data_IF_491321388374
#
_entry.id   IF_491321388374
#
_cell.length_a   1.000
_cell.length_b   1.000
_cell.length_c   1.000
_cell.angle_alpha   90.00
_cell.angle_beta   90.00
_cell.angle_gamma   90.00
#
_symmetry.space_group_name_H-M   'P 1'
#
loop_
_entity.id
_entity.type
_entity.pdbx_description
1 polymer ?
#
# COMPACT_ATOMS: atom_id res chain seq x y z
N UNK A 1 -26.79 -16.07 -4.74
CA UNK A 1 -25.71 -15.42 -5.07
C UNK A 1 -24.16 -15.75 -4.41
N UNK A 2 -23.35 -16.52 -5.11
CA UNK A 2 -22.53 -17.23 -4.24
C UNK A 2 -21.54 -15.82 -4.38
N UNK A 3 -21.14 -15.71 -2.43
CA UNK A 3 -19.91 -14.73 -2.16
C UNK A 3 -18.68 -15.14 -2.84
N UNK A 4 -18.23 -13.70 -3.67
CA UNK A 4 -16.95 -14.08 -4.42
C UNK A 4 -15.53 -14.87 -3.09
N UNK A 5 -14.55 -15.27 -3.20
CA UNK A 5 -13.65 -15.95 -2.22
C UNK A 5 -13.35 -14.34 -1.20
N UNK A 6 -12.67 -13.08 -2.09
CA UNK A 6 -12.40 -12.29 -0.94
C UNK A 6 -13.39 -11.80 -0.46
N UNK A 7 -14.74 -11.57 -0.85
CA UNK A 7 -15.99 -11.24 0.58
C UNK A 7 -15.90 -12.20 1.73
N UNK A 8 -15.62 -13.92 0.98
CA UNK A 8 -15.58 -15.19 2.38
C UNK A 8 -14.34 -14.53 3.26
N UNK A 9 -13.34 -14.37 2.36
CA UNK A 9 -11.51 -13.95 2.99
C UNK A 9 -12.25 -12.84 4.15
N UNK A 10 -12.36 -12.20 3.56
CA UNK A 10 -12.96 -10.22 4.21
C UNK A 10 -13.78 -10.91 5.45
N UNK A 11 -14.92 -11.43 5.66
CA UNK A 11 -15.90 -12.01 6.55
C UNK A 11 -15.15 -12.86 7.70
N UNK A 12 -13.94 -13.98 7.22
CA UNK A 12 -13.28 -14.56 7.93
C UNK A 12 -12.44 -13.33 9.06
N UNK A 13 -12.10 -12.32 8.42
CA UNK A 13 -11.11 -11.76 8.91
C UNK A 13 -11.92 -10.44 9.64
N UNK A 14 -13.01 -10.32 10.04
CA UNK A 14 -13.68 -9.11 9.79
C UNK A 14 -13.41 -8.30 11.21
N UNK A 15 -13.09 -8.37 11.96
CA UNK A 15 -12.59 -7.56 13.36
C UNK A 15 -11.53 -7.03 12.66
N UNK A 16 -10.35 -8.06 12.35
CA UNK A 16 -9.32 -6.98 11.56
C UNK A 16 -9.37 -6.32 10.27
N UNK A 17 -10.17 -6.78 9.53
CA UNK A 17 -10.37 -6.02 8.64
C UNK A 17 -10.82 -4.66 8.98
N UNK A 18 -11.85 -4.68 9.75
CA UNK A 18 -12.75 -3.49 9.94
C UNK A 18 -11.77 -2.44 10.85
N UNK A 19 -10.79 -3.26 11.75
CA UNK A 19 -10.08 -2.14 12.65
C UNK A 19 -8.60 -1.44 11.71
N UNK A 20 -7.97 -2.16 10.49
CA UNK A 20 -7.29 -1.71 9.78
C UNK A 20 -8.19 -1.06 8.87
N UNK A 21 -9.22 -0.67 7.72
CA UNK A 21 -10.50 0.21 6.95
C UNK A 21 -10.52 1.58 7.57
N UNK A 22 -10.90 1.33 8.92
CA UNK A 22 -11.44 2.23 9.88
C UNK A 22 -10.73 2.57 11.14
N UNK A 23 -9.35 2.67 10.89
CA UNK A 23 -8.01 3.13 11.62
C UNK A 23 -8.53 4.47 11.85
N UNK A 24 -7.63 4.85 13.29
CA UNK A 24 -7.70 6.22 13.29
C UNK A 24 -6.94 7.12 12.52
N UNK A 25 -6.14 6.71 11.86
CA UNK A 25 -4.83 7.57 10.62
C UNK A 25 -6.30 8.05 9.55
N UNK A 26 -6.55 7.26 9.46
CA UNK A 26 -7.24 6.79 8.04
C UNK A 26 -8.58 7.69 8.18
N UNK A 27 -9.14 7.90 9.36
CA UNK A 27 -10.45 8.74 10.20
C UNK A 27 -9.74 10.02 10.26
N UNK A 28 -8.57 10.23 10.84
CA UNK A 28 -7.93 12.14 10.67
C UNK A 28 -7.76 12.47 9.15
N UNK A 29 -7.25 11.59 8.70
CA UNK A 29 -6.96 11.82 7.16
C UNK A 29 -7.62 12.45 6.76
N UNK A 30 -9.00 11.46 6.46
CA UNK A 30 -10.30 11.88 5.69
C UNK A 30 -11.06 13.16 6.94
N UNK A 31 -10.98 13.63 8.18
CA UNK A 31 -11.57 14.55 8.35
C UNK A 31 -10.36 15.83 8.31
N UNK A 32 -9.07 15.81 7.70
CA UNK A 32 -7.96 16.58 8.08
C UNK A 32 -7.76 16.98 9.08
N UNK A 33 -7.97 16.06 10.14
CA UNK A 33 -6.94 16.42 11.55
C UNK A 33 -5.72 16.07 12.15
N UNK A 34 -5.04 14.69 10.50
CA UNK A 34 -4.17 14.10 10.77
C UNK A 34 -2.73 15.17 11.13
N UNK A 35 -1.62 14.92 11.53
CA UNK A 35 -0.94 16.09 12.24
C UNK A 35 0.12 15.75 10.54
N UNK A 36 0.73 16.78 10.26
CA UNK A 36 1.54 16.98 9.77
C UNK A 36 2.80 15.80 10.14
N UNK A 37 3.39 15.71 10.77
CA UNK A 37 4.60 14.71 11.38
C UNK A 37 3.84 13.59 11.19
N UNK A 38 2.96 13.21 11.56
CA UNK A 38 2.26 11.56 11.22
C UNK A 38 2.04 11.36 9.81
N UNK A 39 1.64 12.35 9.28
CA UNK A 39 1.66 11.77 7.55
C UNK A 39 3.06 12.06 6.96
N UNK A 40 3.65 13.17 7.56
CA UNK A 40 5.45 12.78 6.85
C UNK A 40 5.91 11.63 7.10
N UNK A 41 5.41 10.90 8.22
CA UNK A 41 6.00 9.81 8.84
C UNK A 41 5.88 8.25 8.11
N UNK A 42 4.27 8.54 7.41
CA UNK A 42 3.61 7.86 6.77
C UNK A 42 4.11 7.72 5.17
N UNK A 43 4.69 8.95 4.32
CA UNK A 43 4.95 9.41 3.55
C UNK A 43 6.33 8.48 3.10
N UNK A 44 7.32 8.42 4.20
CA UNK A 44 8.34 7.60 4.09
C UNK A 44 8.41 6.27 4.37
N UNK A 45 7.61 5.97 5.20
CA UNK A 45 7.40 4.65 5.47
C UNK A 45 6.44 3.71 4.25
N UNK A 46 5.59 4.32 3.76
CA UNK A 46 4.75 3.98 2.42
C UNK A 46 5.85 3.78 1.23
N UNK A 47 6.81 4.78 1.19
CA UNK A 47 7.98 4.61 -0.29
C UNK A 47 8.23 3.34 0.35
N UNK A 48 9.14 2.94 1.77
CA UNK A 48 10.00 2.17 1.84
C UNK A 48 9.32 1.00 1.32
N UNK A 49 8.29 0.84 2.09
CA UNK A 49 7.10 -0.25 2.09
C UNK A 49 7.02 -0.30 -0.15
N UNK A 50 6.91 0.69 -0.71
CA UNK A 50 6.45 0.80 -1.98
C UNK A 50 7.52 -0.11 -2.92
N UNK A 51 8.76 -0.06 -2.37
CA UNK A 51 9.92 -1.02 -3.18
C UNK A 51 9.80 -2.39 -2.65
N UNK A 52 8.98 -2.75 -1.72
CA UNK A 52 9.02 -4.04 -1.70
C UNK A 52 8.06 -4.44 -2.21
N UNK A 53 7.07 -3.92 -2.61
CA UNK A 53 6.05 -4.18 -2.94
C UNK A 53 5.92 -4.21 -4.60
N UNK A 54 6.64 -3.18 -5.09
CA UNK A 54 7.29 -3.41 -6.43
C UNK A 54 8.24 -4.55 -6.48
N UNK A 55 8.61 -5.32 -5.46
CA UNK A 55 9.76 -6.70 -5.76
C UNK A 55 8.48 -7.86 -5.88
N UNK A 56 7.66 -7.27 -4.87
CA UNK A 56 6.22 -8.87 -4.76
C UNK A 56 5.77 -8.65 -6.29
N UNK A 57 5.73 -7.47 -7.05
CA UNK A 57 4.78 -7.41 -8.43
C UNK A 57 5.65 -8.29 -9.57
N UNK A 58 7.23 -8.21 -9.33
CA UNK A 58 8.11 -8.63 -9.91
C UNK A 58 8.29 -10.05 -9.90
N UNK A 59 8.52 -10.40 -8.48
CA UNK A 59 8.23 -11.84 -8.10
C UNK A 59 6.97 -12.80 -9.27
N UNK A 60 5.66 -11.86 -8.84
CA UNK A 60 4.64 -12.43 -9.55
C UNK A 60 4.66 -12.58 -10.96
N UNK A 61 5.40 -11.51 -12.03
CA UNK A 61 5.69 -11.33 -13.03
C UNK A 61 6.90 -12.83 -13.42
N UNK A 62 7.51 -13.40 -12.60
CA UNK A 62 8.74 -14.12 -12.57
C UNK A 62 8.07 -15.62 -12.21
N UNK A 63 6.96 -15.91 -11.46
CA UNK A 63 5.89 -17.04 -11.31
C UNK A 63 4.83 -16.95 -12.35
N UNK A 64 4.39 -16.25 -12.95
CA UNK A 64 3.41 -16.63 -14.16
C UNK A 64 3.92 -16.97 -15.10
N UNK A 65 3.66 -18.17 -15.87
CA UNK A 65 3.64 -18.79 -16.81
C UNK A 65 3.02 -18.47 -18.22
N UNK A 66 1.81 -17.68 -18.21
CA UNK A 66 1.40 -17.02 -19.28
C UNK A 66 2.04 -15.45 -19.51
N UNK A 67 1.78 -15.37 -20.82
CA UNK A 67 2.10 -13.73 -20.97
C UNK A 67 1.18 -12.74 -20.96
N UNK A 68 0.11 -13.17 -20.62
CA UNK A 68 -1.10 -12.34 -20.10
C UNK A 68 -1.18 -12.22 -18.71
N UNK A 69 -0.95 -12.97 -17.98
CA UNK A 69 -0.20 -12.92 -16.45
C UNK A 69 0.86 -11.95 -16.33
N UNK A 70 1.99 -12.55 -17.17
CA UNK A 70 3.38 -11.57 -16.94
C UNK A 70 2.86 -10.20 -17.23
N UNK A 71 2.29 -9.62 -18.33
CA UNK A 71 1.77 -8.44 -18.58
C UNK A 71 0.65 -8.18 -17.54
N UNK A 72 0.11 -8.36 -16.60
CA UNK A 72 -0.92 -7.92 -15.46
C UNK A 72 0.23 -7.61 -14.74
N UNK A 73 1.44 -8.93 -14.26
CA UNK A 73 2.06 -8.15 -12.86
C UNK A 73 3.02 -6.97 -13.18
N UNK A 74 3.23 -7.03 -14.44
CA UNK A 74 4.45 -5.39 -14.90
C UNK A 74 3.61 -4.45 -15.26
N UNK A 75 2.38 -4.36 -15.11
CA UNK A 75 1.36 -3.24 -15.13
C UNK A 75 1.39 -3.01 -13.87
N UNK A 76 1.14 -4.11 -12.98
CA UNK A 76 0.99 -3.55 -11.66
C UNK A 76 3.10 -2.85 -11.00
N UNK A 77 3.60 -3.90 -11.16
CA UNK A 77 4.81 -2.94 -10.98
C UNK A 77 4.79 -1.61 -11.15
N UNK A 78 4.27 -1.29 -12.86
CA UNK A 78 4.75 -0.07 -13.17
C UNK A 78 4.28 1.11 -12.13
N UNK A 79 3.17 0.47 -12.36
CA UNK A 79 1.80 1.54 -11.47
C UNK A 79 2.64 1.74 -9.65
N UNK A 80 3.08 0.99 -9.16
CA UNK A 80 3.72 1.09 -7.95
C UNK A 80 5.43 2.34 -7.96
N UNK A 81 6.27 2.08 -9.13
CA UNK A 81 7.20 2.65 -9.63
C UNK A 81 6.42 3.89 -9.58
N UNK A 82 5.51 4.21 -10.29
CA UNK A 82 5.02 5.98 -10.69
C UNK A 82 4.61 6.05 -9.23
N UNK A 83 4.15 5.42 -8.36
CA UNK A 83 3.78 6.04 -7.39
C UNK A 83 5.07 6.31 -6.41
N UNK A 84 5.96 5.64 -6.66
CA UNK A 84 7.47 6.05 -5.59
C UNK A 84 7.60 7.51 -5.92
N UNK A 85 7.22 7.50 -7.38
CA UNK A 85 7.92 8.89 -7.61
C UNK A 85 6.94 9.77 -7.19
N UNK A 86 5.57 10.05 -6.84
CA UNK A 86 5.13 10.93 -6.12
C UNK A 86 5.13 11.10 -4.91
N UNK A 87 5.80 10.22 -4.23
CA UNK A 87 6.15 10.22 -2.66
C UNK A 87 7.13 10.94 -2.63
N UNK A 88 8.38 10.52 -3.45
CA UNK A 88 9.29 11.99 -3.57
C UNK A 88 8.76 13.09 -3.92
N UNK A 89 8.70 13.36 -4.62
CA UNK A 89 7.86 14.35 -4.77
C UNK A 89 6.40 15.12 -3.55
N UNK A 90 6.33 14.62 -3.25
CA UNK A 90 5.60 14.98 -1.72
C UNK A 90 6.94 15.21 -0.43
N UNK A 91 7.60 14.51 -0.73
CA UNK A 91 8.42 14.57 0.67
C UNK A 91 9.68 15.37 0.69
N UNK A 92 9.00 15.77 -0.87
CA UNK A 92 10.72 16.91 -1.03
C UNK A 92 10.04 18.26 -0.53
N UNK A 93 8.68 18.49 -0.06
CA UNK A 93 7.80 19.91 0.24
C UNK A 93 8.35 19.77 1.84
N UNK A 94 8.81 18.99 2.33
CA UNK A 94 9.57 18.92 3.57
C UNK A 94 11.00 18.96 3.61
N UNK A 95 11.58 19.31 2.34
CA UNK A 95 13.24 19.23 2.23
C UNK A 95 13.77 18.04 2.18
N UNK A 96 13.29 16.50 2.34
CA UNK A 96 13.74 15.41 2.18
C UNK A 96 14.08 15.51 1.16
N UNK A 97 15.20 14.99 0.59
CA UNK A 97 15.54 14.11 -1.02
C UNK A 97 15.25 12.51 -0.51
N UNK A 98 15.18 12.02 -1.94
CA UNK A 98 14.93 10.40 -1.79
C UNK A 98 16.04 9.80 -1.59
N UNK A 99 17.81 10.31 -1.24
CA UNK A 99 18.23 9.62 -0.66
C UNK A 99 18.24 9.14 1.27
N UNK A 100 17.62 10.42 1.39
CA UNK A 100 16.99 10.74 2.80
C UNK A 100 15.99 9.53 3.04
N UNK A 101 14.99 9.46 1.71
CA UNK A 101 13.76 8.72 2.77
C UNK A 101 14.59 7.04 2.41
N UNK A 102 15.11 7.09 1.02
CA UNK A 102 15.90 5.65 1.10
C UNK A 102 16.94 5.09 2.59
N UNK A 103 17.33 6.10 2.68
CA UNK A 103 18.28 5.82 4.78
C UNK A 103 17.55 5.73 5.92
N UNK A 104 16.22 6.11 5.31
CA UNK A 104 15.04 6.32 6.63
C UNK A 104 15.02 4.53 7.14
N UNK A 105 15.12 4.84 8.63
CA UNK A 105 15.04 2.68 8.82
C UNK A 105 13.37 2.83 8.77
N UNK A 106 13.32 1.14 8.30
CA UNK A 106 12.20 0.81 7.99
C UNK A 106 11.36 0.34 9.60
N UNK A 107 9.99 0.89 9.75
CA UNK A 107 9.10 0.55 10.29
C UNK A 107 8.81 -0.71 10.94
N UNK A 108 9.10 -1.43 12.17
CA UNK A 108 8.87 -2.82 12.32
C UNK A 108 7.10 -3.17 11.81
N UNK A 109 6.74 -2.21 11.60
CA UNK A 109 5.24 -2.78 10.89
C UNK A 109 5.55 -3.32 9.33
N UNK A 110 6.42 -1.75 8.78
CA UNK A 110 6.64 -2.44 7.54
C UNK A 110 7.81 -3.21 7.28
N UNK A 111 8.35 -3.72 7.98
CA UNK A 111 9.59 -4.92 7.77
C UNK A 111 8.60 -5.88 7.97
N UNK A 112 7.80 -6.13 9.01
CA UNK A 112 6.75 -7.59 9.31
C UNK A 112 5.75 -7.80 8.08
N UNK A 113 4.88 -6.90 7.50
CA UNK A 113 4.38 -7.20 6.29
C UNK A 113 4.67 -7.00 5.01
N UNK A 114 5.78 -6.68 4.90
CA UNK A 114 6.54 -6.47 3.67
C UNK A 114 7.42 -7.82 3.49
N UNK A 115 7.78 -8.45 4.39
CA UNK A 115 8.32 -9.33 4.44
C UNK A 115 7.88 -11.08 4.32
N UNK A 116 7.11 -10.52 5.18
CA UNK A 116 5.43 -11.86 5.10
C UNK A 116 4.89 -11.95 3.82
N UNK A 117 4.77 -10.49 3.33
CA UNK A 117 4.46 -10.96 1.40
C UNK A 117 5.61 -11.50 0.87
N UNK A 118 6.66 -11.10 1.19
CA UNK A 118 7.87 -11.53 -0.05
C UNK A 118 7.88 -13.15 0.14
N UNK A 119 8.31 -13.63 1.67
CA UNK A 119 7.96 -14.93 1.90
C UNK A 119 7.04 -16.12 1.36
N UNK A 120 5.94 -15.26 1.52
CA UNK A 120 4.60 -16.27 0.99
C UNK A 120 4.90 -16.38 -0.54
N UNK A 121 5.42 -15.43 -1.18
CA UNK A 121 5.42 -15.64 -2.72
C UNK A 121 7.03 -15.91 -2.77
N UNK A 122 7.84 -16.28 -2.20
CA UNK A 122 9.18 -17.44 -2.38
C UNK A 122 8.71 -18.41 -2.10
N UNK A 123 8.13 -18.73 -1.10
CA UNK A 123 8.01 -20.12 -0.54
C UNK A 123 6.57 -20.49 -1.21
N UNK A 124 5.80 -20.25 -1.51
CA UNK A 124 4.59 -20.60 -2.14
C UNK A 124 4.03 -20.17 -3.58
N UNK A 125 3.03 -20.32 -4.19
CA UNK A 125 2.93 -20.31 -5.99
C UNK A 125 2.13 -19.15 -5.64
N UNK A 126 1.80 -18.29 -6.69
CA UNK A 126 1.38 -17.01 -7.72
C UNK A 126 -0.21 -16.55 -6.47
N UNK A 127 -1.09 -17.73 -6.22
CA UNK A 127 -2.11 -17.46 -5.59
C UNK A 127 -2.11 -17.19 -4.29
N UNK A 128 -0.73 -17.79 -3.11
CA UNK A 128 -0.29 -17.18 -2.07
C UNK A 128 0.45 -15.94 -1.99
N UNK A 129 0.65 -15.61 -3.16
CA UNK A 129 0.92 -14.22 -2.96
C UNK A 129 0.11 -12.84 -3.23
N UNK A 130 -0.63 -13.45 -4.25
CA UNK A 130 -1.96 -12.71 -4.14
C UNK A 130 -2.20 -12.53 -3.32
N UNK A 131 -2.91 -13.33 -2.74
CA UNK A 131 -3.50 -13.76 -0.85
C UNK A 131 -2.84 -12.61 -0.22
N UNK A 132 -1.43 -12.72 -0.07
CA UNK A 132 -0.52 -11.89 0.43
C UNK A 132 -0.56 -10.37 0.40
N UNK A 133 -0.52 -10.72 -0.82
CA UNK A 133 -0.74 -8.53 -1.44
C UNK A 133 -2.35 -8.02 -1.26
N UNK A 134 -3.28 -8.81 -1.22
CA UNK A 134 -4.58 -8.66 -1.31
C UNK A 134 -4.89 -7.52 -0.22
N UNK A 135 -4.48 -7.16 0.84
CA UNK A 135 -5.32 -6.85 1.80
C UNK A 135 -4.65 -5.29 1.46
N UNK A 136 -3.48 -4.66 1.06
CA UNK A 136 -2.50 -3.95 0.27
C UNK A 136 -3.50 -3.31 -0.31
N UNK A 137 -4.04 -4.22 -1.47
CA UNK A 137 -4.14 -3.58 -3.26
C UNK A 137 -6.31 -3.53 -2.49
N UNK A 138 -6.55 -4.29 -2.09
CA UNK A 138 -8.54 -3.87 -1.69
C UNK A 138 -8.47 -3.47 -0.58
N UNK A 139 -7.42 -3.30 0.05
CA UNK A 139 -8.19 -2.35 1.47
C UNK A 139 -7.88 -0.63 1.23
N UNK A 140 -6.84 -0.41 0.43
CA UNK A 140 -6.02 0.46 0.19
C UNK A 140 -7.59 1.06 -0.88
N UNK A 141 -8.35 -0.14 -1.76
CA UNK A 141 -9.44 0.45 -2.66
C UNK A 141 -10.71 1.04 -1.94
N UNK A 142 -10.39 0.04 -0.85
CA UNK A 142 -11.77 0.39 0.22
C UNK A 142 -11.87 1.66 0.70
N UNK A 143 -10.68 2.18 1.24
CA UNK A 143 -10.22 3.09 2.07
C UNK A 143 -10.55 4.38 1.07
N UNK A 144 -9.86 4.25 -0.26
CA UNK A 144 -9.67 5.57 -0.71
C UNK A 144 -11.66 6.10 -1.58
N UNK A 145 -12.43 4.89 -1.31
CA UNK A 145 -13.89 5.17 -1.70
C UNK A 145 -14.33 5.98 -0.38
N UNK A 146 -13.61 5.71 0.56
CA UNK A 146 -14.60 6.65 1.57
C UNK A 146 -14.36 7.92 1.41
N UNK A 147 -15.87 8.73 1.98
CA UNK A 147 -15.90 10.25 1.21
C UNK A 147 -14.97 10.95 1.79
N UNK A 148 -14.41 11.86 1.06
CA UNK A 148 -12.89 12.31 2.00
C UNK A 148 -13.88 13.80 2.19
N UNK A 149 -13.74 14.57 3.46
CA UNK A 149 -14.59 15.82 3.36
C UNK A 149 -13.40 16.79 2.77
N UNK A 150 -14.01 17.55 1.38
CA UNK A 150 -13.23 18.09 0.81
C UNK A 150 -13.04 19.36 1.25
N UNK A 151 -13.39 19.67 2.66
CA UNK A 151 -13.81 21.16 3.30
C UNK A 151 -11.88 21.77 3.62
N UNK A 152 -11.32 20.67 3.97
CA UNK A 152 -10.09 20.90 4.72
C UNK A 152 -9.02 21.36 3.40
N UNK A 153 -9.15 20.61 2.37
CA UNK A 153 -7.51 20.55 1.71
C UNK A 153 -7.45 21.79 0.86
N UNK A 154 -7.90 23.14 0.82
CA UNK A 154 -7.96 24.15 0.33
C UNK A 154 -6.92 25.30 1.18
N UNK A 155 -7.10 24.62 2.27
CA UNK A 155 -6.26 25.40 3.45
C UNK A 155 -5.03 25.46 3.30
N UNK A 156 -4.36 24.72 2.51
CA UNK A 156 -2.50 25.13 1.89
C UNK A 156 -2.15 25.34 0.68
N UNK A 157 -3.08 26.13 0.13
CA UNK A 157 -2.85 26.58 -1.22
C UNK A 157 -2.41 27.93 -1.70
N UNK A 158 -2.14 28.53 -0.46
CA UNK A 158 -2.25 29.73 -0.40
C UNK A 158 -0.78 30.25 -0.03
#
# INVERSE_FOLDING_TARGET
MSMDIFERLKAAASPQWNRYVDHDFVRQMGEGTLSEEAFRTYLVQDYLFLIQFARAWALAAYKSRRPADIRAAQAGLSAILDETELHVRLCARWGLTQADIEAAPEHQATVAYTRYVLDCGAAGDLLELHVALAPCVIGYAEIGRTPVSYTHLRAHET
#
